data_IF_589608991412
#
_entry.id   IF_589608991412
#
_cell.length_a   1.000
_cell.length_b   1.000
_cell.length_c   1.000
_cell.angle_alpha   90.00
_cell.angle_beta   90.00
_cell.angle_gamma   90.00
#
_symmetry.space_group_name_H-M   'P 1'
#
loop_
_entity.id
_entity.type
_entity.pdbx_description
1 polymer ?
#
# COMPACT_ATOMS: atom_id res chain seq x y z
N UNK A 1 -33.96 27.85 31.55
CA UNK A 1 -32.70 27.29 31.24
C UNK A 1 -32.53 27.18 30.30
N UNK A 2 -31.60 28.08 29.44
CA UNK A 2 -31.45 27.51 27.94
C UNK A 2 -30.20 26.92 27.70
N UNK A 3 -29.77 25.58 27.09
CA UNK A 3 -29.27 25.00 27.06
C UNK A 3 -27.86 25.92 25.75
N UNK A 4 -27.02 26.28 26.18
CA UNK A 4 -25.96 26.33 25.18
C UNK A 4 -25.27 25.61 24.09
N UNK A 5 -25.69 25.56 23.36
CA UNK A 5 -24.70 24.38 22.83
C UNK A 5 -23.50 24.83 21.91
N UNK A 6 -22.32 24.61 22.57
CA UNK A 6 -21.40 25.09 21.97
C UNK A 6 -20.72 24.60 20.59
N UNK A 7 -20.91 25.61 20.10
CA UNK A 7 -20.81 25.62 18.35
C UNK A 7 -19.29 25.33 18.44
N UNK A 8 -18.62 23.93 18.24
CA UNK A 8 -17.01 23.53 17.76
C UNK A 8 -16.74 24.36 16.94
N UNK A 9 -16.09 25.09 16.79
CA UNK A 9 -15.19 26.15 15.95
C UNK A 9 -15.13 24.90 14.85
N UNK A 10 -15.01 25.23 13.58
CA UNK A 10 -14.55 24.43 12.33
C UNK A 10 -12.89 24.67 12.17
N UNK A 11 -12.53 23.12 12.44
CA UNK A 11 -10.89 23.02 12.42
C UNK A 11 -10.15 23.63 10.86
N UNK A 12 -8.74 23.99 11.04
CA UNK A 12 -8.24 24.99 10.31
C UNK A 12 -7.73 23.31 9.19
N UNK A 13 -7.22 23.99 8.14
CA UNK A 13 -6.45 23.10 6.68
C UNK A 13 -5.26 22.29 7.65
N UNK A 14 -4.81 23.28 8.67
CA UNK A 14 -3.13 22.60 9.07
C UNK A 14 -3.73 21.49 10.05
N UNK A 15 -5.03 21.86 11.27
CA UNK A 15 -5.17 20.93 12.05
C UNK A 15 -5.95 19.63 11.45
N UNK A 16 -6.97 20.01 10.15
CA UNK A 16 -7.20 18.50 9.42
C UNK A 16 -5.93 17.96 9.20
N UNK A 17 -4.80 18.45 8.31
CA UNK A 17 -3.89 17.80 8.13
C UNK A 17 -2.89 16.89 8.96
N UNK A 18 -2.90 17.71 10.15
CA UNK A 18 -1.94 16.53 11.33
C UNK A 18 -3.00 15.37 11.64
N UNK A 19 -3.88 16.02 12.16
CA UNK A 19 -4.70 14.51 12.32
C UNK A 19 -4.70 13.42 11.16
N UNK A 20 -4.26 13.97 9.76
CA UNK A 20 -4.57 13.04 8.59
C UNK A 20 -3.25 12.35 8.81
N UNK A 21 -1.98 13.14 9.27
CA UNK A 21 -0.81 12.56 9.43
C UNK A 21 -0.26 11.74 10.89
N UNK A 22 -1.15 12.24 12.06
CA UNK A 22 -1.28 11.35 13.01
C UNK A 22 -1.97 9.90 12.97
N UNK A 23 -3.05 9.99 12.02
CA UNK A 23 -3.88 8.54 11.40
C UNK A 23 -2.81 7.94 10.44
N UNK A 24 -1.56 8.45 9.94
CA UNK A 24 -1.25 7.95 8.82
C UNK A 24 0.33 7.00 10.18
N UNK A 25 0.74 7.64 10.70
CA UNK A 25 2.00 6.89 11.95
C UNK A 25 0.73 5.76 12.60
N UNK A 26 -0.21 6.27 12.76
CA UNK A 26 -0.50 4.66 13.66
C UNK A 26 -1.27 3.84 12.81
N UNK A 27 -1.64 4.06 11.69
CA UNK A 27 -1.92 3.16 10.94
C UNK A 27 -0.18 2.12 10.06
N UNK A 28 0.78 2.78 10.25
CA UNK A 28 1.91 2.26 9.31
C UNK A 28 2.14 0.82 10.37
N UNK A 29 2.08 1.01 11.62
CA UNK A 29 2.80 0.23 13.01
C UNK A 29 1.35 -0.51 13.36
N UNK A 30 0.34 -0.89 13.02
CA UNK A 30 -0.47 -1.71 12.98
C UNK A 30 -0.53 -3.55 13.09
N UNK A 31 -0.64 -3.93 14.00
CA UNK A 31 -0.27 -5.77 13.97
C UNK A 31 -0.45 -5.96 12.20
N UNK A 32 -0.58 -5.40 11.20
CA UNK A 32 -1.05 -5.70 9.72
C UNK A 32 -0.59 -4.83 8.80
N UNK A 33 0.04 -3.72 9.45
CA UNK A 33 0.45 -2.52 9.14
C UNK A 33 1.24 -2.50 7.84
N UNK A 34 2.05 -1.45 7.36
CA UNK A 34 2.90 -1.68 6.23
C UNK A 34 4.41 -2.15 7.19
N UNK A 35 4.94 -1.40 8.20
CA UNK A 35 5.58 -1.83 8.70
C UNK A 35 6.48 -3.08 9.46
N UNK A 36 4.82 -3.98 9.60
CA UNK A 36 4.67 -4.84 10.18
C UNK A 36 4.80 -6.31 9.04
N UNK A 37 4.94 -5.63 7.93
CA UNK A 37 5.18 -7.07 7.19
C UNK A 37 6.67 -6.86 6.85
N UNK A 38 6.96 -8.58 6.96
CA UNK A 38 8.35 -8.90 7.02
C UNK A 38 9.19 -9.85 5.95
N UNK A 39 8.44 -10.18 5.74
CA UNK A 39 8.33 -10.95 3.71
C UNK A 39 6.99 -11.04 3.14
N UNK A 40 7.17 -11.20 1.69
CA UNK A 40 6.74 -11.91 1.05
C UNK A 40 7.67 -12.51 0.29
N UNK A 41 7.14 -13.81 0.15
CA UNK A 41 7.85 -15.36 -0.51
C UNK A 41 6.75 -16.06 -1.11
N UNK A 42 7.59 -15.85 -2.31
CA UNK A 42 7.17 -16.69 -3.21
C UNK A 42 7.67 -18.18 -3.53
N UNK A 43 6.37 -19.34 -3.90
CA UNK A 43 6.53 -20.44 -3.64
C UNK A 43 5.99 -21.18 -4.45
N UNK A 44 7.06 -22.06 -5.21
CA UNK A 44 7.33 -22.54 -6.92
C UNK A 44 7.74 -23.46 -6.92
N UNK A 45 8.07 -23.81 -5.82
CA UNK A 45 8.40 -25.73 -5.09
C UNK A 45 8.31 -25.49 -3.47
N UNK A 46 8.73 -26.89 -3.27
CA UNK A 46 8.69 -27.35 -1.91
C UNK A 46 10.04 -26.59 -1.67
N UNK A 47 10.22 -25.73 -0.53
CA UNK A 47 10.94 -25.19 0.04
C UNK A 47 10.90 -24.71 1.83
N UNK A 48 12.00 -24.05 2.24
CA UNK A 48 11.93 -24.20 3.78
C UNK A 48 11.83 -22.10 3.35
N UNK A 49 11.43 -21.33 4.20
CA UNK A 49 11.37 -20.17 4.06
C UNK A 49 12.10 -19.12 5.73
N UNK A 50 13.13 -18.80 5.24
CA UNK A 50 14.25 -17.99 6.29
C UNK A 50 13.47 -17.39 7.45
N UNK A 51 13.06 -17.40 8.47
CA UNK A 51 12.39 -17.12 9.52
C UNK A 51 11.43 -17.37 9.94
N UNK A 52 10.36 -18.75 8.79
CA UNK A 52 9.10 -18.77 9.35
C UNK A 52 8.96 -20.83 9.16
N UNK A 53 8.41 -21.25 10.14
CA UNK A 53 8.95 -22.88 10.36
C UNK A 53 8.15 -23.16 9.53
N UNK A 54 7.82 -24.26 9.40
CA UNK A 54 7.81 -25.75 8.29
C UNK A 54 8.14 -26.15 6.61
N UNK A 55 7.80 -26.43 5.77
CA UNK A 55 8.04 -27.00 4.73
C UNK A 55 6.51 -25.97 4.00
N UNK A 56 7.28 -25.38 3.02
CA UNK A 56 5.72 -25.02 2.15
C UNK A 56 6.27 -25.44 0.88
N UNK A 57 4.90 -25.69 0.10
CA UNK A 57 4.81 -26.39 -1.44
C UNK A 57 3.69 -25.77 -2.08
N UNK A 58 3.80 -26.06 -3.19
CA UNK A 58 2.05 -25.28 -4.27
C UNK A 58 1.75 -26.79 -3.49
N UNK A 59 0.21 -26.30 -3.77
CA UNK A 59 -0.67 -27.42 -3.80
C UNK A 59 -0.66 -28.90 -5.21
N UNK A 60 -0.82 -29.72 -4.77
CA UNK A 60 -0.78 -30.38 -6.22
C UNK A 60 -2.32 -31.38 -6.58
N UNK A 61 -3.37 -30.45 -5.96
CA UNK A 61 -4.92 -30.82 -6.17
C UNK A 61 -5.14 -29.38 -7.01
N UNK A 62 -4.45 -28.35 -7.43
CA UNK A 62 -4.79 -27.34 -8.42
C UNK A 62 -6.31 -26.12 -7.60
N UNK A 63 -5.98 -26.39 -5.84
CA UNK A 63 -6.55 -25.52 -5.13
C UNK A 63 -6.08 -24.31 -5.33
N UNK A 64 -6.81 -23.41 -4.90
CA UNK A 64 -5.92 -21.48 -4.54
C UNK A 64 -5.24 -22.02 -2.81
N UNK A 65 -3.90 -21.28 -3.20
CA UNK A 65 -3.05 -21.21 -2.07
C UNK A 65 -2.25 -22.50 -1.94
N UNK A 66 -1.69 -22.62 -0.94
CA UNK A 66 -0.34 -23.35 -0.52
C UNK A 66 -0.46 -24.58 0.31
N UNK A 67 0.50 -25.23 0.46
CA UNK A 67 0.39 -26.32 1.85
C UNK A 67 1.54 -26.53 2.46
N UNK A 68 1.59 -26.38 4.22
CA UNK A 68 2.95 -26.44 4.73
C UNK A 68 2.95 -27.63 5.69
N UNK A 69 3.61 -27.97 5.78
CA UNK A 69 4.66 -29.41 6.52
C UNK A 69 4.86 -29.35 7.56
N UNK A 70 4.57 -29.60 8.93
CA UNK A 70 5.40 -29.45 9.88
C UNK A 70 4.93 -30.29 10.96
N UNK A 71 5.65 -29.94 12.25
CA UNK A 71 5.21 -30.80 13.83
C UNK A 71 4.35 -30.11 14.42
N UNK A 72 3.95 -30.50 15.56
CA UNK A 72 3.35 -29.88 16.44
C UNK A 72 4.63 -28.60 17.32
N UNK A 73 5.91 -29.56 17.46
CA UNK A 73 6.81 -28.60 18.31
C UNK A 73 7.10 -27.37 17.47
N UNK A 74 6.59 -26.96 16.13
CA UNK A 74 6.76 -25.73 15.24
C UNK A 74 5.80 -24.74 15.77
N UNK A 75 4.73 -25.12 16.25
CA UNK A 75 3.87 -24.21 16.88
C UNK A 75 2.96 -23.65 15.87
N UNK A 76 2.67 -23.66 14.64
CA UNK A 76 1.88 -23.71 13.17
C UNK A 76 0.58 -23.54 13.33
N UNK A 77 -0.34 -22.84 13.66
CA UNK A 77 -1.49 -22.82 13.18
C UNK A 77 -2.45 -22.38 12.05
N UNK A 78 -3.27 -23.21 11.81
CA UNK A 78 -4.00 -22.92 10.51
C UNK A 78 -5.40 -22.65 10.70
N UNK A 79 -6.06 -21.52 10.56
CA UNK A 79 -7.48 -21.48 10.60
C UNK A 79 -7.75 -22.01 12.27
N UNK A 80 -6.68 -21.62 13.12
CA UNK A 80 -7.00 -22.16 14.46
C UNK A 80 -6.30 -23.33 14.68
N UNK A 81 -6.24 -24.02 14.00
CA UNK A 81 -5.79 -25.51 14.21
C UNK A 81 -4.07 -26.13 14.32
N UNK A 82 -3.82 -26.43 15.49
CA UNK A 82 -2.06 -27.09 15.45
C UNK A 82 -2.12 -28.15 13.96
N UNK A 83 -1.02 -27.07 13.47
CA UNK A 83 -0.47 -28.23 11.97
C UNK A 83 0.71 -29.21 12.68
N UNK A 84 0.85 -30.69 12.79
CA UNK A 84 0.93 -32.05 12.76
C UNK A 84 1.67 -32.57 11.70
N UNK A 85 1.70 -32.58 10.63
CA UNK A 85 1.87 -33.40 9.35
C UNK A 85 1.92 -32.18 8.25
N UNK A 86 1.00 -32.13 7.06
CA UNK A 86 0.67 -31.36 6.58
C UNK A 86 -0.94 -30.99 6.51
N UNK A 87 -0.95 -29.35 6.45
CA UNK A 87 -2.07 -28.80 6.16
C UNK A 87 -1.81 -27.68 5.47
N UNK A 88 -3.23 -27.46 4.56
CA UNK A 88 -3.75 -26.68 3.53
C UNK A 88 -3.73 -25.04 3.84
N UNK A 89 -2.99 -24.29 3.36
CA UNK A 89 -3.12 -22.28 3.87
C UNK A 89 -3.98 -22.41 2.48
N UNK A 90 -5.59 -21.76 2.20
CA UNK A 90 -6.10 -21.44 1.32
C UNK A 90 -5.96 -19.82 0.78
N UNK A 91 -5.62 -20.01 -0.38
CA UNK A 91 -5.24 -18.12 -0.88
C UNK A 91 -6.28 -17.15 -0.62
N UNK A 92 -6.12 -15.50 -0.67
CA UNK A 92 -6.85 -15.05 -0.07
C UNK A 92 -8.06 -14.68 -1.67
N UNK A 93 -7.45 -15.46 -2.68
CA UNK A 93 -8.48 -15.94 -3.74
C UNK A 93 -9.26 -16.49 -3.61
N UNK A 94 -9.30 -17.56 -2.29
CA UNK A 94 -10.63 -18.62 -2.02
C UNK A 94 -11.31 -17.85 -1.60
N UNK A 95 -12.67 -18.81 -1.71
CA UNK A 95 -13.72 -18.57 -1.34
C UNK A 95 -13.83 -18.03 0.17
N UNK A 96 -12.74 -19.47 1.27
CA UNK A 96 -12.51 -19.08 2.18
C UNK A 96 -11.04 -18.80 2.87
N UNK A 97 -10.45 -18.05 2.74
CA UNK A 97 -9.14 -17.64 2.48
C UNK A 97 -8.82 -18.60 4.02
N UNK A 98 -7.84 -18.92 4.16
CA UNK A 98 -7.14 -19.53 5.61
C UNK A 98 -6.03 -18.33 6.00
N UNK A 99 -6.00 -18.04 7.76
CA UNK A 99 -5.09 -17.50 8.33
C UNK A 99 -4.18 -18.03 8.69
N UNK A 100 -3.00 -18.22 8.95
CA UNK A 100 -1.68 -18.62 9.69
C UNK A 100 -1.26 -17.92 10.70
N UNK A 101 -1.34 -18.57 11.83
CA UNK A 101 -0.46 -17.95 13.06
C UNK A 101 0.98 -19.09 13.13
N UNK A 102 2.03 -17.97 13.56
CA UNK A 102 3.20 -19.04 13.67
C UNK A 102 4.02 -18.49 15.34
N UNK A 103 3.43 -16.93 16.17
CA UNK A 103 3.19 -16.91 17.28
C UNK A 103 2.47 -16.18 17.49
N UNK A 104 2.69 -15.19 18.97
CA UNK A 104 1.43 -13.82 19.42
C UNK A 104 1.56 -12.90 18.98
N UNK A 105 2.58 -12.54 17.99
CA UNK A 105 3.07 -11.27 17.11
C UNK A 105 3.17 -11.18 15.89
N UNK A 106 3.22 -13.46 15.41
CA UNK A 106 3.76 -13.24 13.84
C UNK A 106 2.61 -14.22 13.19
N UNK A 107 1.99 -13.75 12.39
CA UNK A 107 1.06 -14.16 11.39
C UNK A 107 1.32 -14.15 10.04
N UNK A 108 0.37 -14.92 9.19
CA UNK A 108 0.37 -14.77 7.45
C UNK A 108 -0.90 -15.20 7.01
N UNK A 109 -0.60 -15.41 5.73
CA UNK A 109 -1.75 -15.66 4.86
C UNK A 109 -1.33 -15.69 3.29
N UNK A 110 -1.81 -16.35 2.64
CA UNK A 110 -1.14 -16.66 1.13
C UNK A 110 -2.17 -15.80 0.04
N UNK A 111 -1.24 -15.68 -0.85
CA UNK A 111 -1.91 -14.75 -1.87
C UNK A 111 -1.54 -15.04 -3.20
N UNK A 112 -2.12 -15.30 -4.49
CA UNK A 112 -2.19 -15.21 -5.54
C UNK A 112 -1.23 -14.48 -6.46
N UNK A 113 -0.25 -14.73 -7.41
CA UNK A 113 0.50 -14.21 -7.96
C UNK A 113 0.19 -14.12 -9.27
N UNK A 114 0.89 -13.04 -10.20
CA UNK A 114 0.99 -13.10 -11.48
C UNK A 114 1.47 -14.83 -12.20
N UNK A 115 1.41 -14.70 -13.26
CA UNK A 115 1.72 -16.10 -13.37
C UNK A 115 0.84 -17.78 -12.93
N UNK A 116 0.08 -17.53 -11.74
CA UNK A 116 -0.75 -18.29 -10.94
C UNK A 116 0.36 -18.82 -10.16
N UNK A 117 0.98 -18.70 -9.68
CA UNK A 117 2.01 -18.88 -8.51
C UNK A 117 1.20 -18.33 -7.10
N UNK A 118 1.86 -18.83 -6.29
CA UNK A 118 1.17 -18.42 -4.59
C UNK A 118 2.23 -18.17 -4.08
N UNK A 119 2.01 -16.54 -3.61
CA UNK A 119 3.38 -16.08 -1.92
C UNK A 119 2.60 -16.17 -0.44
N UNK A 120 3.35 -16.62 0.46
CA UNK A 120 3.09 -16.83 1.79
C UNK A 120 3.93 -15.06 1.82
N UNK A 121 2.60 -14.34 2.67
CA UNK A 121 3.46 -13.33 2.93
C UNK A 121 2.99 -13.24 5.05
N UNK A 122 4.30 -12.72 5.46
CA UNK A 122 4.03 -12.63 6.81
C UNK A 122 4.54 -11.51 7.55
N UNK A 123 3.80 -11.00 8.51
CA UNK A 123 3.38 -10.19 9.32
C UNK A 123 4.42 -10.45 11.05
N UNK A 124 5.19 -9.17 11.25
CA UNK A 124 5.11 -9.45 12.78
C UNK A 124 4.75 -8.04 13.39
N UNK A 125 3.75 -8.23 14.24
CA UNK A 125 3.14 -7.19 14.94
C UNK A 125 4.29 -6.33 15.75
N UNK A 126 5.16 -6.85 15.87
CA UNK A 126 7.00 -6.21 16.71
C UNK A 126 7.75 -6.09 15.93
N UNK A 127 7.78 -6.65 14.60
CA UNK A 127 8.95 -6.25 13.95
C UNK A 127 10.03 -5.12 14.19
N UNK A 128 11.35 -5.03 13.76
CA UNK A 128 12.34 -4.56 14.30
C UNK A 128 11.84 -2.69 13.31
N UNK A 129 12.01 -3.06 12.28
CA UNK A 129 11.14 -1.97 11.22
C UNK A 129 9.75 -0.72 12.70
N UNK A 130 8.86 -1.78 13.12
CA UNK A 130 8.54 -0.88 13.89
C UNK A 130 8.94 -0.48 15.20
N UNK A 131 9.96 -1.08 15.91
CA UNK A 131 10.40 -0.87 16.70
C UNK A 131 11.38 0.19 16.42
N UNK A 132 11.96 0.78 15.55
CA UNK A 132 12.61 1.27 14.99
C UNK A 132 12.43 2.61 14.48
N UNK A 133 10.58 2.68 14.06
CA UNK A 133 9.81 3.62 13.12
C UNK A 133 10.10 4.73 14.69
N UNK A 134 10.28 6.12 13.62
CA UNK A 134 10.12 7.40 14.88
C UNK A 134 8.85 8.01 14.20
N UNK A 135 9.03 8.45 12.55
CA UNK A 135 8.27 9.37 12.08
C UNK A 135 7.99 9.11 10.81
N UNK A 136 6.89 9.70 10.27
CA UNK A 136 6.83 9.54 8.46
C UNK A 136 6.87 11.55 8.39
N UNK A 137 8.40 11.99 7.73
CA UNK A 137 8.60 13.25 7.32
C UNK A 137 7.69 13.79 6.28
N UNK A 138 7.17 15.10 5.79
CA UNK A 138 6.39 15.49 5.60
C UNK A 138 6.71 16.96 5.22
N UNK A 139 5.98 17.43 4.13
CA UNK A 139 5.89 19.03 3.79
C UNK A 139 5.28 19.85 4.63
N UNK A 140 5.56 21.29 4.79
CA UNK A 140 4.23 21.80 5.34
C UNK A 140 2.60 22.32 4.52
N UNK A 141 2.13 22.25 5.15
CA UNK A 141 0.71 22.46 3.72
C UNK A 141 0.92 23.65 2.94
N UNK A 142 0.60 23.43 1.85
CA UNK A 142 0.74 23.97 1.02
C UNK A 142 -0.61 24.43 0.12
N UNK A 143 -1.50 25.27 0.21
CA UNK A 143 -2.57 25.87 -0.74
C UNK A 143 -2.04 25.58 -2.18
N UNK A 144 -1.16 25.97 -2.98
CA UNK A 144 -0.76 26.02 -4.12
C UNK A 144 -1.11 24.46 -5.10
N UNK A 145 -1.05 23.68 -3.74
CA UNK A 145 -1.16 21.89 -4.40
C UNK A 145 -2.25 21.27 -4.11
N UNK A 146 -3.33 22.09 -4.14
CA UNK A 146 -4.68 21.94 -3.77
C UNK A 146 -5.31 22.34 -5.32
N UNK A 147 -5.40 21.51 -6.18
CA UNK A 147 -5.32 21.46 -7.67
C UNK A 147 -7.12 21.20 -7.95
N UNK A 148 -8.07 22.12 -8.30
CA UNK A 148 -8.97 21.58 -9.51
C UNK A 148 -8.81 20.71 -10.94
N UNK A 149 -9.59 19.95 -10.36
CA UNK A 149 -9.21 19.31 -12.32
C UNK A 149 -10.89 18.17 -12.61
N UNK A 150 -10.74 17.96 -13.86
CA UNK A 150 -11.80 17.55 -14.56
C UNK A 150 -11.36 15.85 -14.53
N UNK A 151 -12.50 15.16 -14.05
CA UNK A 151 -12.61 13.89 -14.62
C UNK A 151 -13.59 13.58 -15.59
N UNK A 152 -13.03 12.66 -16.78
CA UNK A 152 -13.53 12.09 -17.58
C UNK A 152 -13.61 10.87 -17.41
N UNK A 153 -14.78 9.72 -17.94
CA UNK A 153 -14.91 8.28 -17.58
C UNK A 153 -14.44 7.80 -19.24
N UNK A 154 -13.78 6.68 -19.21
CA UNK A 154 -13.53 5.98 -20.29
C UNK A 154 -14.14 5.02 -20.40
N UNK A 155 -13.83 4.34 -21.59
CA UNK A 155 -15.22 3.34 -21.99
C UNK A 155 -14.75 2.11 -21.06
N UNK A 156 -15.73 1.40 -21.01
CA UNK A 156 -15.58 -0.02 -19.99
C UNK A 156 -14.64 -0.90 -20.29
N UNK A 157 -13.65 -1.03 -19.67
CA UNK A 157 -12.30 -2.37 -19.78
C UNK A 157 -10.86 -0.99 -20.67
N UNK A 158 -11.44 0.17 -20.35
CA UNK A 158 -10.39 0.29 -20.54
C UNK A 158 -8.59 0.08 -20.12
N UNK A 159 -7.59 -0.35 -20.20
CA UNK A 159 -6.37 -0.50 -19.89
C UNK A 159 -5.55 0.14 -19.69
N UNK A 160 -4.62 0.18 -18.95
CA UNK A 160 -2.80 1.01 -19.20
C UNK A 160 -1.98 0.11 -18.18
N UNK A 161 -1.18 -0.29 -19.47
CA UNK A 161 0.00 -0.69 -18.02
C UNK A 161 0.69 -0.06 -17.44
N UNK A 162 0.82 -1.19 -15.93
CA UNK A 162 1.65 -0.75 -14.81
C UNK A 162 2.94 -1.41 -14.69
N UNK A 163 3.88 -0.68 -14.86
CA UNK A 163 5.33 -1.06 -14.39
C UNK A 163 4.92 -1.76 -12.72
N UNK A 164 5.57 -2.75 -12.05
CA UNK A 164 6.40 -2.79 -10.63
C UNK A 164 7.08 -2.94 -10.42
N UNK A 165 7.69 -2.70 -8.94
CA UNK A 165 8.82 -2.64 -8.55
C UNK A 165 9.92 -3.77 -8.68
N UNK A 166 9.26 -4.71 -8.49
CA UNK A 166 10.04 -6.56 -8.84
C UNK A 166 9.25 -7.14 -9.77
N UNK A 167 8.61 -6.36 -11.19
CA UNK A 167 8.63 -6.99 -12.24
C UNK A 167 9.47 -7.28 -13.58
N UNK A 168 10.67 -6.57 -13.23
CA UNK A 168 11.73 -6.66 -14.14
C UNK A 168 11.29 -5.75 -15.43
N UNK A 169 10.68 -4.85 -15.46
CA UNK A 169 10.22 -3.84 -16.59
C UNK A 169 8.75 -4.43 -16.93
N UNK A 170 8.16 -5.57 -17.05
CA UNK A 170 7.15 -6.01 -17.09
C UNK A 170 6.06 -5.40 -16.20
N UNK A 171 4.69 -5.26 -17.51
CA UNK A 171 3.39 -4.21 -16.89
C UNK A 171 2.30 -5.31 -16.77
N UNK A 172 1.59 -5.12 -16.45
CA UNK A 172 0.45 -5.71 -16.02
C UNK A 172 -0.49 -4.15 -16.39
N UNK A 173 -1.65 -4.87 -17.03
CA UNK A 173 -2.58 -4.25 -17.86
C UNK A 173 -4.08 -4.00 -16.75
N UNK A 174 -4.15 -2.99 -16.07
CA UNK A 174 -4.76 -2.66 -14.92
C UNK A 174 -6.16 -1.50 -15.77
N UNK A 175 -7.44 -1.44 -14.88
CA UNK A 175 -8.71 -1.29 -16.01
C UNK A 175 -8.37 -0.01 -15.41
N UNK A 176 -8.67 1.63 -16.11
CA UNK A 176 -8.13 2.92 -15.57
C UNK A 176 -9.62 3.11 -16.22
N UNK A 177 -10.65 3.66 -15.13
CA UNK A 177 -12.03 4.36 -15.13
C UNK A 177 -12.22 5.59 -15.73
N UNK A 178 -11.17 6.46 -15.63
CA UNK A 178 -11.25 7.71 -16.44
C UNK A 178 -9.68 8.57 -16.61
N UNK A 179 -9.95 9.71 -17.13
CA UNK A 179 -8.84 10.63 -17.58
C UNK A 179 -9.40 11.10 -16.59
N UNK A 180 -8.36 12.39 -15.79
CA UNK A 180 -7.92 13.46 -14.40
C UNK A 180 -7.04 14.56 -15.50
N UNK A 181 -7.79 15.38 -15.57
CA UNK A 181 -6.92 16.55 -16.72
C UNK A 181 -7.00 17.73 -15.37
N UNK A 182 -5.84 18.57 -15.84
CA UNK A 182 -5.74 20.02 -15.47
C UNK A 182 -5.07 20.55 -15.86
N UNK A 183 -4.95 22.15 -16.19
CA UNK A 183 -3.59 23.06 -15.78
C UNK A 183 -2.84 23.37 -15.15
N UNK A 184 -1.40 23.87 -14.74
CA UNK A 184 -1.03 24.47 -13.81
C UNK A 184 0.28 25.34 -14.28
N UNK A 185 0.69 26.25 -14.23
CA UNK A 185 1.50 26.85 -14.55
C UNK A 185 1.90 26.96 -16.45
N UNK A 186 0.69 26.77 -16.89
CA UNK A 186 0.94 26.35 -18.27
C UNK A 186 0.88 25.14 -18.94
N UNK A 187 1.29 24.20 -18.25
CA UNK A 187 1.25 22.80 -18.36
C UNK A 187 0.28 21.88 -18.25
N UNK A 188 -0.58 21.17 -19.06
CA UNK A 188 -1.52 20.69 -19.63
C UNK A 188 -0.76 18.63 -18.65
N UNK A 189 -2.07 18.38 -17.72
CA UNK A 189 -1.39 17.37 -17.60
C UNK A 189 -3.21 16.48 -17.15
N UNK A 190 -2.78 14.93 -17.77
CA UNK A 190 -3.50 14.10 -18.06
C UNK A 190 -3.18 12.71 -16.96
N UNK A 191 -3.64 12.40 -15.92
CA UNK A 191 -3.44 11.39 -14.90
C UNK A 191 -4.36 10.57 -15.09
N UNK A 192 -3.96 9.17 -14.77
CA UNK A 192 -4.26 8.13 -14.91
C UNK A 192 -4.36 7.41 -13.55
N UNK A 193 -5.51 6.96 -13.24
CA UNK A 193 -5.70 6.42 -11.83
C UNK A 193 -6.65 4.95 -12.17
N UNK A 194 -6.07 4.08 -10.92
CA UNK A 194 -6.80 2.83 -11.09
C UNK A 194 -7.81 3.02 -9.88
N UNK A 195 -8.46 1.91 -9.77
CA UNK A 195 -10.18 1.79 -8.97
C UNK A 195 -9.43 1.29 -7.59
N UNK A 196 -9.71 2.01 -6.41
CA UNK A 196 -9.22 1.56 -4.88
C UNK A 196 -10.18 1.80 -3.97
N UNK A 197 -11.07 0.56 -4.12
CA UNK A 197 -12.31 0.54 -3.48
C UNK A 197 -13.06 1.84 -4.23
N UNK A 198 -13.39 2.63 -3.07
CA UNK A 198 -14.66 3.57 -3.22
C UNK A 198 -13.60 4.75 -3.95
N UNK A 199 -12.45 4.97 -4.25
CA UNK A 199 -11.71 6.13 -4.59
C UNK A 199 -10.67 5.58 -5.90
N UNK A 200 -10.02 6.69 -6.58
CA UNK A 200 -9.22 6.64 -7.40
C UNK A 200 -7.69 6.67 -6.45
N UNK A 201 -6.91 5.85 -7.19
CA UNK A 201 -5.91 5.90 -6.64
C UNK A 201 -4.80 6.64 -7.74
N UNK A 202 -4.06 7.40 -7.87
CA UNK A 202 -3.03 8.21 -8.46
C UNK A 202 -2.03 7.59 -7.96
N UNK A 203 -1.09 7.05 -8.67
CA UNK A 203 0.36 6.89 -8.43
C UNK A 203 1.34 8.12 -9.02
N UNK A 204 2.14 8.64 -8.74
CA UNK A 204 3.06 9.59 -9.07
C UNK A 204 3.78 9.72 -8.76
N UNK A 205 4.97 10.51 -9.69
CA UNK A 205 6.30 10.94 -9.06
C UNK A 205 6.61 12.52 -9.44
N UNK A 206 7.29 13.18 -9.34
CA UNK A 206 7.62 14.42 -9.27
C UNK A 206 9.17 14.85 -8.98
N UNK A 207 9.62 15.65 -9.78
CA UNK A 207 10.70 16.35 -9.11
C UNK A 207 11.76 16.66 -8.19
N UNK A 208 11.39 16.08 -6.87
CA UNK A 208 11.32 15.61 -6.08
C UNK A 208 11.78 14.30 -5.32
N UNK A 209 11.31 13.43 -5.84
CA UNK A 209 11.36 12.28 -5.81
C UNK A 209 12.45 11.31 -5.96
N UNK A 210 13.33 10.75 -4.90
CA UNK A 210 14.76 10.51 -5.40
C UNK A 210 15.78 11.58 -4.80
N UNK A 211 15.36 12.77 -4.45
CA UNK A 211 16.06 13.81 -3.86
C UNK A 211 15.49 14.00 -2.54
N UNK A 212 14.41 14.71 -2.40
CA UNK A 212 13.89 15.03 -1.04
C UNK A 212 12.53 14.39 -0.49
N UNK A 213 12.06 12.95 -1.47
CA UNK A 213 10.97 12.23 -1.39
C UNK A 213 11.30 11.02 -1.86
N UNK A 214 10.61 10.13 -0.52
CA UNK A 214 10.81 8.60 -1.49
C UNK A 214 11.16 8.59 -3.01
N UNK A 215 12.21 7.71 -3.43
CA UNK A 215 12.09 7.83 -4.84
C UNK A 215 11.74 6.82 -5.91
N UNK A 216 10.64 6.29 -5.49
CA UNK A 216 9.51 5.45 -6.41
C UNK A 216 7.91 6.59 -6.84
N UNK A 217 7.90 7.24 -6.20
CA UNK A 217 6.74 8.01 -6.16
C UNK A 217 5.87 7.80 -4.36
N UNK A 218 4.57 8.50 -5.05
CA UNK A 218 3.48 8.28 -3.87
C UNK A 218 2.11 8.90 -4.22
N UNK A 219 1.22 8.34 -3.44
CA UNK A 219 0.26 7.64 -3.40
C UNK A 219 -0.86 8.95 -3.54
N UNK A 220 -2.00 9.44 -4.43
CA UNK A 220 -2.84 10.30 -4.28
C UNK A 220 -4.02 9.40 -4.23
N UNK A 221 -5.04 9.23 -2.96
CA UNK A 221 -6.40 8.78 -3.10
C UNK A 221 -7.24 9.94 -3.13
N UNK A 222 -8.31 9.78 -4.56
CA UNK A 222 -8.86 11.05 -4.59
C UNK A 222 -10.56 9.86 -5.02
N UNK A 223 -11.45 11.31 -5.25
CA UNK A 223 -13.06 10.67 -5.55
C UNK A 223 -13.61 11.50 -6.51
N UNK A 224 -14.26 11.54 -7.44
CA UNK A 224 -14.99 12.38 -8.29
C UNK A 224 -15.83 13.02 -7.80
N UNK A 225 -16.53 14.17 -7.54
CA UNK A 225 -17.79 14.66 -7.48
C UNK A 225 -18.60 14.06 -8.56
N UNK A 226 -19.62 14.33 -7.83
CA UNK A 226 -21.41 13.87 -9.07
C UNK A 226 -21.15 14.76 -9.91
N UNK A 227 -20.79 16.07 -10.21
CA UNK A 227 -20.72 16.70 -11.41
C UNK A 227 -19.15 16.47 -12.26
N UNK A 228 -18.88 15.60 -12.32
CA UNK A 228 -17.38 15.57 -12.78
C UNK A 228 -16.08 16.04 -11.85
N UNK A 229 -16.12 17.30 -11.47
CA UNK A 229 -15.33 17.78 -11.19
C UNK A 229 -14.08 16.41 -9.94
N UNK A 230 -13.46 17.41 -9.60
CA UNK A 230 -12.02 15.96 -8.53
C UNK A 230 -11.42 17.61 -8.03
N UNK A 231 -10.90 17.27 -6.61
CA UNK A 231 -9.97 17.63 -6.02
C UNK A 231 -8.68 17.38 -6.13
N UNK A 232 -7.60 17.55 -5.96
CA UNK A 232 -6.36 16.56 -5.98
C UNK A 232 -5.78 17.73 -4.93
N UNK A 233 -5.76 17.21 -3.81
CA UNK A 233 -5.10 17.65 -2.65
C UNK A 233 -3.57 17.07 -2.42
N UNK A 234 -2.51 17.33 -2.92
CA UNK A 234 -1.43 16.77 -2.86
C UNK A 234 -0.66 17.02 -1.53
N UNK A 235 -1.23 17.37 -0.26
CA UNK A 235 -1.09 17.82 1.11
C UNK A 235 -1.56 16.31 1.24
N UNK A 236 -2.02 15.77 1.31
CA UNK A 236 -2.63 14.44 1.19
C UNK A 236 -1.91 13.31 0.93
N UNK A 237 -0.92 13.84 -0.22
CA UNK A 237 0.04 12.59 -0.80
C UNK A 237 0.45 11.48 0.28
N UNK A 238 0.47 10.48 0.08
CA UNK A 238 1.20 9.38 1.08
C UNK A 238 2.19 8.58 0.30
N UNK A 239 3.01 8.05 1.28
CA UNK A 239 4.15 6.75 1.32
C UNK A 239 3.18 5.69 0.38
N UNK A 240 4.08 4.83 -0.32
CA UNK A 240 3.46 3.73 -1.00
C UNK A 240 4.07 2.61 0.42
N UNK A 241 3.22 1.47 0.24
CA UNK A 241 3.81 0.36 1.34
C UNK A 241 5.02 -0.13 1.71
N UNK A 242 5.60 -0.07 0.05
CA UNK A 242 7.15 -0.79 0.06
C UNK A 242 8.26 0.63 0.08
N UNK A 243 7.83 1.99 0.47
CA UNK A 243 8.38 2.64 1.23
C UNK A 243 8.36 2.70 2.81
N UNK A 244 7.80 1.39 3.05
CA UNK A 244 8.10 1.05 4.67
C UNK A 244 8.23 -0.33 4.88
N UNK A 245 8.34 -0.84 3.61
CA UNK A 245 8.63 -2.28 3.54
C UNK A 245 9.38 -2.57 2.16
N UNK A 246 10.27 -3.25 2.39
CA UNK A 246 10.80 -3.59 0.57
C UNK A 246 10.08 -5.29 0.34
N UNK A 247 9.12 -5.92 1.56
CA UNK A 247 8.39 -7.11 1.15
C UNK A 247 7.16 -6.43 0.76
N UNK A 248 7.06 -5.56 0.29
CA UNK A 248 5.46 -4.77 -1.27
C UNK A 248 6.19 -5.03 -2.14
N UNK A 249 5.37 -5.24 -3.10
CA UNK A 249 5.75 -5.36 -4.61
C UNK A 249 4.74 -4.06 -5.67
N UNK A 250 5.27 -2.22 -5.02
CA UNK A 250 4.50 -1.53 -5.71
C UNK A 250 4.24 -1.52 -6.89
N UNK A 251 3.16 -0.83 -7.57
CA UNK A 251 3.19 -0.22 -9.00
C UNK A 251 4.42 1.15 -8.46
N UNK A 252 4.72 1.23 -10.17
CA UNK A 252 5.29 2.21 -10.33
C UNK A 252 4.37 2.97 -11.76
N UNK A 253 4.68 4.94 -11.33
CA UNK A 253 4.23 5.78 -11.95
C UNK A 253 4.20 5.63 -13.16
N UNK A 254 3.23 5.85 -14.32
CA UNK A 254 2.97 5.37 -15.36
C UNK A 254 3.46 6.90 -15.88
N UNK A 255 3.89 7.19 -17.10
CA UNK A 255 4.49 8.60 -17.89
C UNK A 255 4.05 9.42 -17.38
N UNK A 256 2.44 9.33 -17.92
CA UNK A 256 1.94 10.20 -17.48
C UNK A 256 1.57 10.95 -16.45
N UNK A 257 2.18 10.16 -14.86
CA UNK A 257 2.08 10.65 -13.93
C UNK A 257 3.31 11.33 -13.36
N UNK A 258 3.96 11.39 -14.08
CA UNK A 258 5.24 12.23 -13.71
C UNK A 258 5.67 13.02 -13.83
N UNK A 259 5.23 14.41 -12.86
CA UNK A 259 5.58 15.90 -12.97
C UNK A 259 6.95 15.77 -12.82
N UNK A 260 7.98 16.97 -13.66
CA UNK A 260 8.67 17.60 -14.15
C UNK A 260 8.76 18.73 -13.10
N UNK A 261 7.95 19.08 -12.57
CA UNK A 261 8.25 20.08 -11.22
C UNK A 261 8.08 19.42 -9.92
N UNK A 262 9.00 20.17 -8.89
CA UNK A 262 8.78 19.67 -7.73
C UNK A 262 6.84 19.91 -6.82
N UNK A 263 6.54 18.72 -6.27
CA UNK A 263 5.35 18.08 -5.74
C UNK A 263 5.38 19.08 -3.96
N UNK A 264 6.38 20.12 -3.71
CA UNK A 264 6.58 20.39 -2.10
C UNK A 264 4.75 20.36 -1.54
N UNK A 265 4.46 19.24 -1.20
CA UNK A 265 3.56 18.66 -0.46
C UNK A 265 3.09 17.39 -0.22
N UNK A 266 2.79 16.80 0.72
CA UNK A 266 2.75 15.31 1.73
C UNK A 266 3.04 15.00 2.21
N UNK A 267 3.48 13.68 2.58
CA UNK A 267 4.65 12.45 2.83
C UNK A 267 5.67 12.84 1.93
N UNK A 268 6.78 12.96 2.94
CA UNK A 268 8.57 12.62 2.02
C UNK A 268 9.06 11.57 2.12
N UNK A 269 9.36 10.91 3.29
CA UNK A 269 10.66 9.66 3.60
C UNK A 269 9.77 8.92 5.13
N UNK A 270 10.27 7.88 5.17
CA UNK A 270 10.02 7.04 6.78
C UNK A 270 11.43 7.27 7.51
N UNK A 271 11.28 7.89 8.73
CA UNK A 271 12.27 7.73 9.65
C UNK A 271 12.37 7.24 11.06
N UNK A 272 13.54 6.33 11.07
CA UNK A 272 13.80 5.95 12.30
C UNK A 272 13.89 6.93 13.53
N UNK A 273 13.60 6.23 14.69
CA UNK A 273 13.88 7.13 15.81
C UNK A 273 14.97 7.92 16.55
N UNK A 274 16.32 7.30 15.11
CA UNK A 274 17.44 8.41 15.21
C UNK A 274 17.72 9.79 13.92
N UNK A 275 16.44 9.75 13.76
CA UNK A 275 15.64 10.72 12.51
C UNK A 275 16.25 10.25 10.93
N UNK A 276 17.06 9.38 10.83
CA UNK A 276 17.82 8.60 9.22
C UNK A 276 16.80 7.98 8.47
N UNK A 277 16.96 7.60 7.73
CA UNK A 277 15.85 7.18 6.50
C UNK A 277 15.55 5.74 7.10
N UNK A 278 14.94 5.24 7.27
CA UNK A 278 14.35 3.81 7.57
C UNK A 278 14.41 2.66 6.47
N UNK A 279 14.48 3.59 5.45
CA UNK A 279 14.71 2.27 4.05
C UNK A 279 15.58 3.48 3.03
#
# INVERSE_FOLDING_TARGET
>A
MTDAATQQTPATPQEVLARFHARREESVVQPRGSLALTQTQQVDAEQTIWGVPGTWAPRTDGGSGLTVTATAADGIRVDGELVDGTATVRGKDDESPSEVVFSDTVSGFVIAQHGGSYALRVWDAESDAIRDFGSIDTFDFNPEWIVQAAFTPNPEGTTLGFEHLKDDGQTRDEVIPGSITFSKDGVDYDLAAFKSGRALQIVFADATSGDSTYSVGRFLFVAPRPDGTITLDFNQAVLPPCAFSYAFNCPMPPKQNRFTVPIEAGEKNVLSKAGALLH
#
